data_IF_411260630493
#
_entry.id   IF_411260630493
#
_cell.length_a   1.000
_cell.length_b   1.000
_cell.length_c   1.000
_cell.angle_alpha   90.00
_cell.angle_beta   90.00
_cell.angle_gamma   90.00
#
_symmetry.space_group_name_H-M   'P 1'
#
loop_
_entity.id
_entity.type
_entity.pdbx_description
1 polymer ?
#
# COMPACT_ATOMS: atom_id res chain seq x y z
N UNK A 1 1.83 -8.59 17.50
CA UNK A 1 1.09 -8.25 16.23
C UNK A 1 1.55 -8.37 14.61
N UNK A 2 2.33 -9.05 14.60
CA UNK A 2 3.16 -9.13 13.34
C UNK A 2 2.28 -8.30 11.92
N UNK A 3 2.73 -7.67 11.34
CA UNK A 3 2.54 -7.50 10.00
C UNK A 3 2.58 -8.46 9.08
N UNK A 4 1.47 -9.16 8.08
CA UNK A 4 1.90 -9.72 7.02
C UNK A 4 2.13 -9.12 5.93
N UNK A 5 3.67 -9.36 6.19
CA UNK A 5 4.41 -8.82 4.71
C UNK A 5 4.13 -9.30 3.42
N UNK A 6 3.62 -9.00 2.36
CA UNK A 6 2.95 -9.92 1.46
C UNK A 6 4.10 -9.93 0.23
N UNK A 7 4.14 -10.52 -0.60
CA UNK A 7 5.75 -10.80 -1.41
C UNK A 7 5.82 -9.42 -2.18
N UNK A 8 6.52 -8.48 -1.48
CA UNK A 8 7.25 -7.32 -1.99
C UNK A 8 6.09 -6.39 -1.76
N UNK A 9 6.62 -4.75 -1.67
CA UNK A 9 5.75 -3.54 -1.16
C UNK A 9 5.31 -2.91 -2.54
N UNK A 10 5.25 -3.78 -3.64
CA UNK A 10 4.59 -3.39 -5.06
C UNK A 10 4.11 -4.08 -5.19
N UNK A 11 2.56 -3.71 -5.04
CA UNK A 11 1.58 -4.16 -5.82
C UNK A 11 1.34 -4.71 -7.09
N UNK A 12 1.72 -5.88 -7.80
CA UNK A 12 1.35 -5.86 -9.71
C UNK A 12 0.30 -6.12 -9.67
N UNK A 13 -0.73 -6.31 -8.93
CA UNK A 13 -2.02 -6.98 -9.95
C UNK A 13 -2.38 -5.68 -10.86
N UNK A 14 -3.18 -6.42 -11.52
CA UNK A 14 -3.71 -5.58 -12.62
C UNK A 14 -4.87 -5.32 -12.31
N UNK A 15 -5.59 -4.03 -11.92
CA UNK A 15 -7.43 -4.00 -11.58
C UNK A 15 -7.92 -3.30 -12.82
N UNK A 16 -9.32 -4.50 -13.00
CA UNK A 16 -10.10 -3.89 -14.27
C UNK A 16 -9.25 -4.77 -15.05
N UNK A 17 -9.78 -4.17 -16.52
CA UNK A 17 -8.89 -5.07 -18.08
C UNK A 17 -7.61 -3.80 -18.63
N UNK A 18 -7.27 -3.99 -20.20
CA UNK A 18 -6.22 -3.35 -20.34
C UNK A 18 -7.03 -2.19 -21.03
N UNK A 19 -8.32 -2.02 -21.78
CA UNK A 19 -8.96 -0.74 -21.87
C UNK A 19 -9.90 -0.21 -21.03
N UNK A 20 -10.34 -1.08 -19.71
CA UNK A 20 -11.00 0.11 -18.98
C UNK A 20 -10.11 -0.29 -17.61
N UNK A 21 -9.31 -0.41 -17.28
CA UNK A 21 -8.32 -0.27 -16.01
C UNK A 21 -8.57 0.35 -14.65
N UNK A 22 -10.38 0.06 -14.56
CA UNK A 22 -10.76 0.37 -13.17
C UNK A 22 -11.49 -0.80 -12.53
N UNK A 23 -11.18 -0.88 -11.08
CA UNK A 23 -12.23 -1.88 -10.46
C UNK A 23 -12.99 -1.06 -9.21
N UNK A 24 -13.86 -1.23 -8.39
CA UNK A 24 -14.46 -1.54 -7.34
C UNK A 24 -14.27 -2.74 -6.34
N UNK A 25 -13.96 -2.98 -5.56
CA UNK A 25 -14.02 -3.71 -4.65
C UNK A 25 -14.40 -3.32 -3.25
N UNK A 26 -15.72 -4.36 -2.94
CA UNK A 26 -15.72 -4.16 -1.75
C UNK A 26 -15.27 -5.05 -0.61
N UNK A 27 -14.92 -4.49 0.37
CA UNK A 27 -13.93 -5.25 1.48
C UNK A 27 -14.20 -4.97 3.30
N UNK A 28 -13.83 -5.97 3.79
CA UNK A 28 -14.36 -6.04 4.91
C UNK A 28 -13.09 -6.54 6.02
N UNK A 29 -12.80 -5.84 7.03
CA UNK A 29 -11.57 -6.05 7.77
C UNK A 29 -12.14 -6.59 9.48
N UNK A 30 -11.81 -7.22 10.09
CA UNK A 30 -11.27 -8.17 9.79
C UNK A 30 -11.94 -9.92 9.07
N UNK A 31 -12.89 -9.45 8.24
CA UNK A 31 -13.82 -10.91 7.99
C UNK A 31 -13.40 -11.42 6.64
N UNK A 32 -12.26 -10.51 5.63
CA UNK A 32 -12.20 -11.12 4.49
C UNK A 32 -10.76 -10.81 4.75
N UNK A 33 -10.11 -10.68 5.35
CA UNK A 33 -8.43 -10.43 5.74
C UNK A 33 -8.31 -9.85 6.85
N UNK A 34 -7.56 -10.13 8.06
CA UNK A 34 -6.96 -9.67 8.83
C UNK A 34 -6.45 -7.86 8.83
N UNK A 35 -5.92 -7.56 8.16
CA UNK A 35 -5.04 -6.69 7.71
C UNK A 35 -4.22 -6.55 6.11
N UNK A 36 -4.36 -5.38 5.68
CA UNK A 36 -3.59 -5.01 4.29
C UNK A 36 -2.94 -4.81 4.67
N UNK A 37 -1.79 -5.86 4.29
CA UNK A 37 0.11 -4.97 4.95
C UNK A 37 0.30 -3.59 4.24
N UNK A 38 1.36 -2.87 4.58
CA UNK A 38 1.98 -1.55 4.03
C UNK A 38 2.61 -2.03 2.54
N UNK A 39 1.87 -1.39 1.53
CA UNK A 39 2.16 -1.87 0.29
C UNK A 39 1.52 -0.61 -0.56
N UNK A 40 2.42 -0.51 -1.91
CA UNK A 40 2.05 0.71 -2.74
C UNK A 40 1.69 0.13 -4.05
N UNK A 41 1.43 0.73 -4.84
CA UNK A 41 0.59 0.54 -6.61
C UNK A 41 0.68 1.52 -7.16
N UNK A 42 1.04 1.36 -8.43
CA UNK A 42 1.15 2.49 -9.59
C UNK A 42 -0.60 2.87 -9.72
N UNK A 43 -1.13 2.80 -9.48
CA UNK A 43 -3.21 2.98 -9.57
C UNK A 43 -3.21 3.67 -8.47
N UNK A 44 -4.32 4.62 -8.99
CA UNK A 44 -4.56 5.78 -7.88
C UNK A 44 -6.03 4.68 -6.83
N UNK A 45 -5.89 5.26 -5.94
CA UNK A 45 -7.06 4.32 -5.34
C UNK A 45 -7.66 5.29 -3.97
N UNK A 46 -8.58 4.31 -4.15
CA UNK A 46 -10.29 5.94 -3.14
C UNK A 46 -10.62 4.62 -2.28
N UNK A 47 -10.48 5.00 -1.02
CA UNK A 47 -11.07 3.97 -0.16
C UNK A 47 -12.01 4.28 0.77
N UNK A 48 -13.50 4.34 -0.05
CA UNK A 48 -14.72 4.75 0.98
C UNK A 48 -15.36 3.89 2.37
N UNK A 49 -15.28 4.30 3.59
CA UNK A 49 -15.66 3.61 4.65
C UNK A 49 -17.19 3.30 4.83
N UNK A 50 -17.36 2.55 4.44
CA UNK A 50 -19.02 2.44 4.13
C UNK A 50 -19.78 1.97 5.55
N UNK A 51 -19.11 1.27 6.63
CA UNK A 51 -19.27 0.88 7.75
C UNK A 51 -17.78 0.57 9.18
N UNK A 52 -18.59 0.84 10.50
CA UNK A 52 -17.66 0.38 11.36
C UNK A 52 -16.21 1.23 11.01
N UNK A 53 -15.40 0.85 11.74
CA UNK A 53 -14.10 1.51 12.29
C UNK A 53 -13.03 0.74 12.05
N UNK A 54 -11.83 1.12 11.73
CA UNK A 54 -9.94 0.63 11.43
C UNK A 54 -9.02 1.55 11.39
N UNK A 55 -8.25 1.21 11.32
CA UNK A 55 -7.03 2.29 11.42
C UNK A 55 -6.57 2.48 9.65
N UNK A 56 -6.00 3.25 8.71
CA UNK A 56 -6.36 3.32 7.80
C UNK A 56 -4.34 4.52 7.69
N UNK A 57 -3.70 3.85 7.28
CA UNK A 57 -2.18 4.48 7.08
C UNK A 57 -2.74 5.00 5.46
N UNK A 58 -1.94 6.30 5.36
CA UNK A 58 -1.75 6.73 3.99
C UNK A 58 -0.21 7.54 4.09
N UNK A 59 0.43 6.99 3.43
CA UNK A 59 2.23 7.66 3.70
C UNK A 59 2.27 7.82 5.55
N UNK A 60 2.46 9.00 5.81
CA UNK A 60 3.01 8.96 7.13
C UNK A 60 2.05 8.92 8.28
N UNK A 61 0.29 9.76 7.44
CA UNK A 61 -0.77 9.75 8.08
C UNK A 61 -1.61 8.67 8.64
N UNK A 62 -1.52 8.33 9.86
CA UNK A 62 -1.83 7.43 10.36
C UNK A 62 -3.45 7.91 11.00
N UNK A 63 -4.55 7.44 10.81
CA UNK A 63 -5.82 7.66 11.10
C UNK A 63 -6.89 6.68 11.51
N UNK A 64 -7.57 6.84 12.68
CA UNK A 64 -8.85 6.21 12.92
C UNK A 64 -9.97 6.72 12.11
N UNK A 65 -10.49 5.43 10.96
CA UNK A 65 -11.21 5.48 9.83
C UNK A 65 -12.84 5.27 10.74
N UNK A 66 -13.49 6.21 10.25
CA UNK A 66 -14.99 6.14 10.24
C UNK A 66 -15.85 6.18 9.13
N UNK A 67 -16.96 5.80 9.23
CA UNK A 67 -17.98 5.24 8.40
C UNK A 67 -18.09 7.16 7.52
N UNK A 68 -18.17 6.92 6.60
CA UNK A 68 -18.08 7.88 5.83
C UNK A 68 -16.72 8.90 5.04
N UNK A 69 -15.40 8.39 6.04
CA UNK A 69 -14.12 8.69 5.56
C UNK A 69 -14.23 8.39 4.09
N UNK A 70 -13.46 8.82 3.40
CA UNK A 70 -12.86 8.69 1.88
C UNK A 70 -11.47 9.00 1.77
N UNK A 71 -10.66 8.15 2.14
CA UNK A 71 -9.28 8.00 2.03
C UNK A 71 -8.75 8.11 0.52
N UNK A 72 -7.81 8.92 0.15
CA UNK A 72 -7.44 9.04 -1.03
C UNK A 72 -5.54 8.58 -1.00
N UNK A 73 -5.46 7.81 -1.81
CA UNK A 73 -4.16 7.31 -2.19
C UNK A 73 -3.81 7.79 -3.52
N UNK A 74 -3.00 8.20 -3.74
CA UNK A 74 -2.17 8.91 -4.99
C UNK A 74 -1.48 7.65 -5.52
N UNK A 75 -1.36 7.07 -6.93
CA UNK A 75 -0.21 6.38 -7.46
C UNK A 75 1.14 6.24 -6.66
N UNK A 76 2.14 5.22 -5.74
CA UNK A 76 3.68 5.42 -5.56
C UNK A 76 3.21 5.56 -4.27
N UNK A 77 2.17 5.71 -3.38
CA UNK A 77 2.35 5.98 -2.16
C UNK A 77 1.68 4.97 -1.15
N UNK A 78 2.63 4.70 -0.73
CA UNK A 78 2.76 3.12 0.85
C UNK A 78 1.42 3.97 1.45
N UNK A 79 0.59 2.26 1.90
CA UNK A 79 -0.32 2.49 2.57
C UNK A 79 -0.82 0.88 3.08
N UNK A 80 -1.83 1.26 4.36
CA UNK A 80 -1.87 0.07 5.11
C UNK A 80 -3.30 0.55 5.64
N UNK A 81 -4.07 -0.78 5.90
CA UNK A 81 -5.32 -0.75 6.30
C UNK A 81 -5.39 -1.71 7.77
N UNK A 82 -5.81 -1.76 8.69
CA UNK A 82 -5.72 -2.75 10.51
C UNK A 82 -7.26 -2.69 10.85
N UNK A 83 -7.60 -3.36 10.98
CA UNK A 83 -8.59 -3.78 12.41
C UNK A 83 -8.78 -2.95 13.61
N UNK A 84 -9.09 -2.57 14.39
CA UNK A 84 -9.23 -2.28 15.74
C UNK A 84 -10.11 -3.53 16.60
N UNK A 85 -9.15 -4.19 17.53
CA UNK A 85 -9.73 -5.06 18.47
C UNK A 85 -11.66 -4.69 18.88
N UNK A 86 -12.00 -6.55 18.36
CA UNK A 86 -13.45 -6.26 18.39
C UNK A 86 -14.16 -5.37 17.64
N UNK A 87 -13.80 -4.77 16.69
CA UNK A 87 -14.48 -4.00 15.86
C UNK A 87 -14.27 -4.42 14.28
N UNK A 88 -14.71 -4.16 13.33
CA UNK A 88 -15.12 -4.16 11.77
C UNK A 88 -15.12 -3.12 10.89
N UNK A 89 -14.52 -3.69 10.12
CA UNK A 89 -14.38 -1.89 9.33
C UNK A 89 -14.99 -2.57 7.58
N UNK A 90 -15.94 -2.31 7.03
CA UNK A 90 -16.96 -2.20 5.38
C UNK A 90 -16.19 -1.62 4.45
N UNK A 91 -15.30 -1.70 3.78
CA UNK A 91 -15.06 -0.12 2.79
C UNK A 91 -15.04 -0.66 1.47
N UNK A 92 -15.18 0.24 0.19
CA UNK A 92 -15.10 -0.40 -1.04
C UNK A 92 -13.59 0.76 -1.72
N UNK A 93 -13.01 -0.04 -1.93
CA UNK A 93 -11.57 0.31 -2.57
C UNK A 93 -12.23 0.51 -4.39
N UNK A 94 -12.29 1.94 -4.80
CA UNK A 94 -12.21 2.49 -5.95
C UNK A 94 -10.86 2.22 -6.88
N UNK A 95 -10.28 1.67 -7.86
CA UNK A 95 -8.75 1.31 -7.78
C UNK A 95 -8.69 1.41 -9.50
N UNK A 96 -8.10 2.70 -10.14
CA UNK A 96 -7.89 3.04 -11.25
C UNK A 96 -6.35 3.41 -11.86
N UNK A 97 -6.00 3.46 -12.95
CA UNK A 97 -4.54 3.74 -13.51
C UNK A 97 -5.23 4.96 -13.95
N UNK A 98 -4.38 6.24 -13.36
CA UNK A 98 -4.11 7.91 -14.03
C UNK A 98 -4.42 7.98 -15.29
N UNK A 99 -3.76 6.90 -16.30
CA UNK A 99 -3.72 7.50 -17.62
C UNK A 99 -5.01 6.64 -18.19
N UNK A 100 -6.07 6.01 -17.01
CA UNK A 100 -7.28 5.48 -18.22
C UNK A 100 -8.28 7.35 -17.98
N UNK A 101 -7.96 8.20 -17.29
CA UNK A 101 -8.60 9.48 -17.23
C UNK A 101 -7.84 10.39 -18.49
N UNK A 102 -6.95 10.25 -18.70
CA UNK A 102 -6.27 10.65 -20.00
C UNK A 102 -6.73 10.71 -21.07
N UNK A 103 -6.04 11.55 -22.40
CA UNK A 103 -6.51 10.86 -23.64
C UNK A 103 -5.10 10.35 -24.25
N UNK A 104 -5.42 9.81 -25.58
CA UNK A 104 -4.29 8.57 -26.16
C UNK A 104 -3.31 9.94 -26.39
N UNK A 105 -3.15 11.14 -26.40
CA UNK A 105 -2.68 12.33 -27.42
C UNK A 105 -2.10 13.43 -25.27
N UNK A 106 -1.17 13.35 -25.35
CA UNK A 106 -0.86 14.18 -23.96
C UNK A 106 -1.55 15.65 -24.25
N UNK A 107 -2.53 15.80 -23.55
CA UNK A 107 -2.92 17.31 -23.35
C UNK A 107 -2.99 18.33 -22.21
N UNK A 108 -3.40 19.43 -22.32
CA UNK A 108 -3.11 20.31 -20.92
C UNK A 108 -3.44 19.54 -19.48
N UNK A 109 -4.37 19.01 -19.65
CA UNK A 109 -5.08 17.87 -18.42
C UNK A 109 -3.89 17.01 -17.93
N UNK A 110 -3.18 16.15 -18.90
CA UNK A 110 -2.10 15.27 -18.54
C UNK A 110 -1.28 15.57 -18.18
N UNK A 111 -0.91 16.73 -18.91
CA UNK A 111 0.27 17.54 -18.95
C UNK A 111 0.68 18.42 -17.24
N UNK A 112 -0.59 19.24 -17.10
CA UNK A 112 -0.32 20.21 -15.96
C UNK A 112 -1.12 19.39 -14.52
N UNK A 113 -1.87 18.19 -14.72
CA UNK A 113 -2.37 17.01 -13.80
C UNK A 113 -1.80 15.88 -13.66
N UNK A 114 -2.68 15.48 -14.56
CA UNK A 114 -2.49 13.55 -14.17
C UNK A 114 -1.15 13.16 -14.31
N UNK A 115 -0.11 13.51 -15.15
CA UNK A 115 0.77 12.88 -14.95
C UNK A 115 2.19 13.38 -13.87
N UNK A 116 1.88 15.12 -13.10
CA UNK A 116 2.20 15.69 -12.14
C UNK A 116 1.23 14.49 -10.91
N UNK A 117 0.26 14.59 -10.81
CA UNK A 117 -0.21 13.39 -9.13
C UNK A 117 0.33 11.95 -9.55
N UNK A 118 0.78 11.32 -10.75
CA UNK A 118 1.11 10.50 -10.45
C UNK A 118 2.49 10.05 -10.37
N UNK A 119 3.18 11.40 -10.37
CA UNK A 119 4.37 11.36 -10.69
C UNK A 119 5.09 12.23 -9.30
N UNK A 120 3.66 12.12 -7.75
CA UNK A 120 3.97 12.55 -6.89
C UNK A 120 4.51 14.05 -6.56
N UNK A 121 4.18 14.65 -7.75
CA UNK A 121 4.80 16.52 -7.83
C UNK A 121 3.95 17.34 -7.52
N UNK A 122 2.20 16.99 -7.17
CA UNK A 122 1.19 17.66 -6.93
C UNK A 122 0.70 16.81 -5.96
N UNK A 123 0.73 17.15 -4.30
CA UNK A 123 -0.17 16.71 -3.13
C UNK A 123 -1.39 16.51 -3.38
N UNK A 124 -2.40 15.59 -3.17
CA UNK A 124 -3.48 15.92 -2.70
C UNK A 124 -3.80 15.63 -1.45
N UNK A 125 -4.92 16.05 -0.87
CA UNK A 125 -5.52 15.58 0.21
C UNK A 125 -5.40 14.24 0.77
N UNK A 126 -4.99 13.46 1.61
CA UNK A 126 -5.06 12.06 2.28
C UNK A 126 -6.34 11.56 2.88
N UNK A 127 -7.59 12.44 3.39
CA UNK A 127 -8.68 12.16 3.93
C UNK A 127 -9.50 13.39 3.10
N UNK A 128 -10.62 13.05 3.12
CA UNK A 128 -11.46 13.48 3.06
C UNK A 128 -13.04 13.14 4.61
N UNK A 129 -13.69 14.19 4.64
CA UNK A 129 -14.84 13.95 5.96
C UNK A 129 -15.87 14.58 5.54
N UNK A 130 -16.70 14.17 6.18
CA UNK A 130 -18.19 14.80 6.41
C UNK A 130 -18.95 16.30 6.53
N UNK A 131 -17.51 16.89 7.52
CA UNK A 131 -17.44 17.90 7.90
C UNK A 131 -16.13 19.12 6.74
N UNK A 132 -16.16 18.23 5.74
CA UNK A 132 -15.24 18.92 4.67
C UNK A 132 -15.82 19.31 3.72
N UNK A 133 -15.71 20.64 3.03
CA UNK A 133 -16.44 21.68 2.30
C UNK A 133 -16.79 21.07 0.93
N UNK A 134 -17.58 20.83 0.15
CA UNK A 134 -17.86 20.23 -0.99
C UNK A 134 -18.23 18.45 -0.53
N UNK A 135 -18.04 17.83 0.93
CA UNK A 135 -17.87 16.00 0.74
C UNK A 135 -18.80 15.45 0.05
N UNK A 136 -20.29 16.13 0.25
CA UNK A 136 -21.49 15.76 -0.31
C UNK A 136 -21.39 15.24 -1.94
N UNK A 137 -20.80 16.49 -2.76
CA UNK A 137 -20.08 16.19 -4.15
C UNK A 137 -19.16 15.28 -4.47
N UNK A 138 -18.07 14.72 -3.24
CA UNK A 138 -16.99 13.87 -3.39
C UNK A 138 -17.35 12.60 -3.14
N UNK A 139 -18.60 12.27 -2.04
CA UNK A 139 -19.38 11.35 -2.01
C UNK A 139 -19.61 10.64 -2.88
N UNK A 140 -21.16 11.63 -3.48
CA UNK A 140 -22.14 11.15 -4.97
C UNK A 140 -21.38 10.80 -6.27
N UNK A 141 -19.91 11.14 -6.28
CA UNK A 141 -19.11 10.43 -7.01
C UNK A 141 -19.05 9.12 -7.14
N UNK A 142 -18.92 9.00 -5.80
CA UNK A 142 -18.50 7.04 -5.41
C UNK A 142 -19.75 6.07 -5.85
N UNK A 143 -20.91 7.29 -5.10
CA UNK A 143 -22.09 6.38 -5.50
C UNK A 143 -22.44 6.00 -6.47
N UNK A 144 -22.74 7.10 -7.40
CA UNK A 144 -23.15 7.38 -8.81
C UNK A 144 -22.20 6.67 -9.22
N UNK A 145 -20.47 6.56 -9.39
CA UNK A 145 -19.44 5.50 -9.78
C UNK A 145 -20.44 4.01 -9.50
N UNK A 146 -20.76 3.27 -8.75
CA UNK A 146 -20.84 2.39 -7.77
C UNK A 146 -22.15 1.51 -8.77
N UNK A 147 -23.75 2.43 -8.98
CA UNK A 147 -24.54 2.15 -9.53
C UNK A 147 -24.38 2.28 -11.10
N UNK A 148 -23.28 3.01 -11.87
CA UNK A 148 -23.20 2.52 -12.90
C UNK A 148 -21.93 1.27 -13.30
N UNK A 149 -21.80 0.82 -12.51
CA UNK A 149 -20.58 -0.69 -12.33
C UNK A 149 -21.70 -1.62 -12.70
N UNK A 150 -22.56 -1.21 -11.52
CA UNK A 150 -23.73 -2.45 -11.00
C UNK A 150 -24.47 -2.35 -12.26
N UNK A 151 -25.35 -1.38 -13.07
CA UNK A 151 -26.12 -1.34 -14.11
C UNK A 151 -25.63 -2.09 -15.27
N UNK A 152 -24.29 -1.78 -15.39
CA UNK A 152 -23.23 -1.99 -16.47
C UNK A 152 -24.16 -1.24 -17.64
N UNK A 153 -25.14 -0.55 -17.66
CA UNK A 153 -25.70 -0.28 -19.25
C UNK A 153 -24.95 0.41 -20.42
N UNK A 154 -25.24 0.36 -21.31
CA UNK A 154 -24.31 0.56 -22.70
C UNK A 154 -23.98 2.31 -22.49
N UNK A 155 -22.27 2.11 -22.31
CA UNK A 155 -21.51 3.65 -22.16
C UNK A 155 -21.23 4.49 -20.26
N UNK A 156 -21.66 2.99 -19.79
CA UNK A 156 -21.30 3.07 -18.24
C UNK A 156 -19.96 3.27 -18.08
N UNK A 157 -18.80 3.01 -18.72
CA UNK A 157 -17.50 3.20 -18.40
C UNK A 157 -17.50 4.54 -18.85
N UNK A 158 -18.26 5.32 -19.88
CA UNK A 158 -17.93 7.04 -20.00
C UNK A 158 -18.56 7.66 -18.52
N UNK A 159 -19.71 6.99 -17.97
CA UNK A 159 -20.04 7.29 -16.40
C UNK A 159 -18.80 7.29 -15.97
N UNK A 160 -17.95 6.27 -15.28
CA UNK A 160 -17.24 5.97 -14.40
C UNK A 160 -16.31 6.78 -14.88
N UNK A 161 -15.32 7.40 -15.91
CA UNK A 161 -14.52 8.15 -16.36
C UNK A 161 -14.76 9.23 -16.12
N UNK A 162 -15.92 10.33 -16.09
CA UNK A 162 -16.27 11.29 -16.05
C UNK A 162 -16.36 11.62 -14.44
N UNK A 163 -17.05 10.73 -13.89
CA UNK A 163 -17.03 10.40 -12.30
C UNK A 163 -15.86 10.77 -11.53
N UNK A 164 -14.90 10.25 -12.12
CA UNK A 164 -13.24 10.61 -11.40
C UNK A 164 -12.39 11.26 -11.84
N UNK A 165 -12.74 12.01 -13.32
CA UNK A 165 -12.05 13.13 -14.01
C UNK A 165 -13.03 14.09 -13.02
N UNK A 166 -13.98 14.11 -12.81
CA UNK A 166 -14.89 15.13 -11.52
C UNK A 166 -14.31 15.05 -9.92
N UNK A 167 -14.38 13.60 -9.41
CA UNK A 167 -13.59 13.50 -8.33
C UNK A 167 -11.68 14.50 -8.02
N UNK A 168 -11.11 14.23 -9.08
CA UNK A 168 -9.84 14.43 -9.28
C UNK A 168 -9.95 16.24 -9.25
N UNK A 169 -11.18 17.09 -10.04
CA UNK A 169 -11.16 18.37 -10.37
C UNK A 169 -11.50 18.63 -9.34
N UNK A 170 -12.24 18.12 -8.29
CA UNK A 170 -12.78 18.85 -7.07
C UNK A 170 -11.52 18.72 -6.26
N UNK A 171 -10.77 17.70 -5.64
CA UNK A 171 -9.53 17.54 -5.19
C UNK A 171 -8.40 18.88 -5.37
N UNK A 172 -8.43 19.12 -6.57
CA UNK A 172 -7.87 19.97 -6.94
C UNK A 172 -8.30 21.31 -6.94
N UNK A 173 -9.21 21.91 -6.91
CA UNK A 173 -10.50 23.07 -6.75
C UNK A 173 -10.25 23.51 -5.44
N UNK A 174 -10.21 22.40 -4.30
CA UNK A 174 -10.71 22.89 -3.24
C UNK A 174 -9.57 23.23 -2.31
N UNK A 175 -8.53 22.13 -2.98
CA UNK A 175 -6.82 21.49 -1.77
C UNK A 175 -5.97 22.85 -2.18
N UNK A 176 -5.58 23.65 -1.04
CA UNK A 176 -3.89 24.43 -1.11
C UNK A 176 -3.03 23.43 -1.87
N UNK A 177 -3.18 23.39 -2.92
CA UNK A 177 -2.22 22.09 -3.59
C UNK A 177 -0.55 22.88 -3.42
N UNK A 178 -0.04 22.39 -2.83
CA UNK A 178 1.40 22.42 -2.61
C UNK A 178 1.90 21.46 -3.29
N UNK A 179 3.59 22.47 -4.40
CA UNK A 179 4.04 21.33 -5.13
C UNK A 179 5.26 21.08 -3.83
N UNK A 180 5.45 19.81 -3.95
CA UNK A 180 6.19 19.18 -2.55
C UNK A 180 7.97 19.30 -3.11
N UNK A 181 8.44 19.77 -2.58
CA UNK A 181 10.06 19.83 -2.32
C UNK A 181 10.13 18.18 -2.48
N UNK A 182 11.48 17.75 -2.80
CA UNK A 182 12.10 16.45 -2.78
C UNK A 182 11.64 15.18 -1.94
N UNK A 183 10.83 14.65 -1.84
CA UNK A 183 10.25 13.27 -1.80
C UNK A 183 10.65 12.73 -0.50
N UNK A 184 9.57 12.83 0.95
CA UNK A 184 10.29 11.21 1.57
C UNK A 184 9.52 10.09 1.72
N UNK A 185 8.21 10.43 0.34
CA UNK A 185 8.35 8.86 -0.15
C UNK A 185 8.91 8.61 -1.32
N UNK A 186 9.72 8.90 -2.17
CA UNK A 186 10.46 8.43 -2.78
C UNK A 186 12.26 8.33 -2.30
N UNK A 187 12.22 8.70 -0.74
CA UNK A 187 13.36 8.31 -0.37
C UNK A 187 12.51 6.67 0.33
N UNK A 188 11.37 6.69 0.85
CA UNK A 188 10.94 5.39 1.22
C UNK A 188 10.88 4.28 0.45
N UNK A 189 10.42 4.57 -0.87
CA UNK A 189 10.05 3.69 -2.30
C UNK A 189 11.84 3.24 -2.49
N UNK A 190 12.56 4.22 -2.66
CA UNK A 190 14.39 3.80 -2.89
C UNK A 190 14.46 2.85 -1.84
N UNK A 191 14.75 3.29 -0.64
CA UNK A 191 15.08 1.95 0.71
C UNK A 191 14.30 0.86 0.95
N UNK A 192 13.39 0.78 0.42
CA UNK A 192 11.99 -0.18 0.78
C UNK A 192 12.55 -1.43 -0.98
N UNK A 193 12.93 -0.82 -2.14
CA UNK A 193 13.07 -1.53 -2.98
C UNK A 193 14.57 -1.97 -2.72
N UNK A 194 15.54 -0.41 -2.62
CA UNK A 194 16.75 -1.46 -1.68
C UNK A 194 17.15 -2.57 -0.90
N UNK A 195 16.20 -2.72 0.09
CA UNK A 195 15.85 -3.70 1.03
C UNK A 195 15.29 -5.02 0.15
N UNK A 196 14.51 -5.49 -1.16
CA UNK A 196 14.31 -5.99 -1.73
C UNK A 196 15.06 -6.91 -2.54
N UNK A 197 16.16 -5.49 -3.27
CA UNK A 197 17.18 -6.14 -3.92
C UNK A 197 18.37 -6.59 -2.83
N UNK A 198 18.37 -6.50 -1.54
CA UNK A 198 19.93 -6.72 -0.92
C UNK A 198 19.54 -7.30 0.87
N UNK A 199 18.14 -7.89 0.67
CA UNK A 199 17.68 -8.39 1.93
C UNK A 199 18.97 -9.81 2.05
N UNK A 200 18.96 -10.44 1.04
CA UNK A 200 20.26 -11.94 1.11
C UNK A 200 21.23 -11.32 1.04
N UNK A 201 22.05 -10.23 1.67
CA UNK A 201 22.84 -9.62 2.08
C UNK A 201 23.59 -9.27 2.74
N UNK A 202 24.29 -8.86 3.11
CA UNK A 202 24.84 -8.41 4.40
C UNK A 202 24.65 -6.66 4.15
N UNK A 203 22.91 -6.21 4.14
CA UNK A 203 22.59 -4.83 4.13
C UNK A 203 22.28 -4.63 5.64
N UNK A 204 23.06 -3.44 5.84
CA UNK A 204 23.34 -2.83 7.04
C UNK A 204 22.25 -1.24 7.31
N UNK A 205 21.93 -0.50 8.87
CA UNK A 205 21.40 0.54 8.96
C UNK A 205 22.49 1.59 8.75
N UNK A 206 24.04 1.39 8.33
CA UNK A 206 24.30 3.04 8.01
C UNK A 206 24.23 2.72 6.48
N UNK A 207 23.87 1.53 5.70
CA UNK A 207 23.84 1.75 4.27
C UNK A 207 22.71 2.51 4.00
N UNK A 208 21.58 2.16 4.81
CA UNK A 208 20.32 2.50 4.43
C UNK A 208 19.99 4.13 4.82
N UNK A 209 21.04 4.04 5.70
CA UNK A 209 20.71 5.71 6.21
C UNK A 209 21.26 6.49 5.00
N UNK A 210 22.59 6.28 4.61
CA UNK A 210 23.05 6.42 3.20
C UNK A 210 22.18 6.83 2.17
N UNK A 211 21.57 5.64 1.75
CA UNK A 211 20.54 6.35 0.63
C UNK A 211 19.40 6.98 0.61
N UNK A 212 19.09 6.79 1.95
CA UNK A 212 18.02 7.83 2.08
C UNK A 212 18.60 9.36 2.74
N UNK A 213 20.27 9.65 2.56
CA UNK A 213 20.48 11.21 3.09
C UNK A 213 20.75 11.38 4.48
N UNK A 214 20.58 10.54 5.48
CA UNK A 214 20.01 10.90 6.97
C UNK A 214 21.34 10.32 7.39
N UNK A 215 21.44 10.56 8.63
CA UNK A 215 22.67 10.51 9.56
C UNK A 215 21.93 9.01 10.01
N UNK A 216 22.20 8.34 10.89
CA UNK A 216 21.36 6.48 11.56
C UNK A 216 20.57 6.89 12.55
N UNK A 217 20.80 7.79 13.30
CA UNK A 217 19.79 8.07 14.11
C UNK A 217 18.25 8.68 13.96
N UNK A 218 19.02 9.80 12.97
CA UNK A 218 17.54 10.42 11.98
C UNK A 218 17.19 8.70 11.36
N UNK A 219 17.23 8.43 10.52
CA UNK A 219 16.98 7.04 9.75
C UNK A 219 16.08 6.28 10.09
N UNK A 220 16.72 5.51 11.87
CA UNK A 220 15.71 4.78 12.23
C UNK A 220 14.59 5.42 13.36
N UNK A 221 14.45 6.57 13.73
CA UNK A 221 13.41 7.28 14.15
C UNK A 221 12.48 7.43 12.69
N UNK A 222 12.58 8.22 12.05
CA UNK A 222 11.60 8.20 10.74
C UNK A 222 11.50 6.40 10.17
N UNK A 223 12.12 5.21 9.81
CA UNK A 223 11.82 4.72 9.49
C UNK A 223 10.66 3.85 10.06
N UNK A 224 11.01 3.56 11.83
CA UNK A 224 10.17 3.25 12.01
C UNK A 224 9.10 4.18 12.72
N UNK A 225 8.86 5.23 12.30
CA UNK A 225 7.60 5.78 12.52
C UNK A 225 7.05 5.52 11.27
N UNK A 226 7.16 5.55 10.15
CA UNK A 226 6.38 5.19 8.98
C UNK A 226 6.41 3.53 8.87
N UNK A 227 6.77 2.83 8.78
CA UNK A 227 6.92 1.10 9.08
C UNK A 227 6.33 0.62 10.25
N UNK A 228 6.15 0.98 11.62
CA UNK A 228 6.02 0.90 12.59
C UNK A 228 6.49 -0.22 13.39
N UNK A 229 7.80 -0.63 12.51
CA UNK A 229 9.22 -1.59 12.98
C UNK A 229 9.95 -1.03 12.95
N UNK A 230 11.17 -1.33 13.61
CA UNK A 230 12.99 -1.06 13.12
C UNK A 230 13.29 -1.61 12.10
N UNK A 231 14.41 -1.43 11.53
CA UNK A 231 14.72 -1.50 9.86
C UNK A 231 15.13 -2.85 10.18
N UNK A 232 15.81 -3.26 11.35
CA UNK A 232 16.57 -4.61 11.05
C UNK A 232 15.14 -5.66 11.71
N UNK A 233 14.39 -4.86 12.32
CA UNK A 233 13.12 -6.13 12.50
C UNK A 233 12.69 -6.28 11.33
N UNK A 234 12.07 -5.00 10.57
CA UNK A 234 11.84 -5.25 9.12
C UNK A 234 12.76 -6.02 7.82
N UNK A 235 13.90 -5.79 7.70
CA UNK A 235 14.77 -6.63 7.05
C UNK A 235 14.77 -8.05 7.56
N UNK A 236 14.39 -8.56 9.09
CA UNK A 236 14.61 -9.95 9.38
C UNK A 236 13.00 -10.54 8.77
N UNK A 237 12.45 -9.53 9.04
CA UNK A 237 10.76 -10.30 8.33
C UNK A 237 10.49 -10.43 7.36
N UNK A 238 11.27 -9.45 6.17
CA UNK A 238 11.36 -9.80 4.98
C UNK A 238 12.14 -11.31 4.61
N UNK A 239 13.60 -11.29 4.79
CA UNK A 239 14.23 -12.82 5.19
C UNK A 239 13.58 -13.92 5.56
N UNK A 240 12.98 -13.26 6.70
CA UNK A 240 11.77 -14.85 6.80
C UNK A 240 10.32 -15.35 6.25
N UNK A 241 10.12 -14.16 5.58
CA UNK A 241 8.98 -14.75 4.33
C UNK A 241 9.92 -15.14 3.18
N UNK A 242 10.49 -14.73 2.96
CA UNK A 242 11.26 -15.31 1.75
C UNK A 242 11.72 -16.69 2.46
N UNK A 243 12.28 -17.16 3.24
CA UNK A 243 12.64 -18.82 4.24
C UNK A 243 11.60 -19.52 4.12
N UNK A 244 10.47 -18.89 4.45
CA UNK A 244 9.04 -19.29 4.60
C UNK A 244 8.77 -20.06 2.90
N UNK A 245 8.62 -19.27 1.68
CA UNK A 245 8.74 -19.89 0.44
C UNK A 245 8.88 -21.08 0.12
N UNK A 246 10.88 -20.29 0.56
CA UNK A 246 12.12 -21.56 -0.03
C UNK A 246 11.82 -22.70 0.83
N UNK A 247 11.13 -23.00 1.98
CA UNK A 247 10.84 -24.05 2.54
C UNK A 247 9.90 -24.71 2.14
N UNK A 248 9.09 -24.45 1.52
CA UNK A 248 8.05 -24.86 0.60
C UNK A 248 8.20 -25.47 -0.98
N UNK A 249 9.37 -24.62 -1.59
CA UNK A 249 9.66 -24.68 -3.10
C UNK A 249 10.99 -25.65 -3.26
N UNK A 250 11.42 -26.04 -2.25
CA UNK A 250 13.10 -26.58 -2.04
C UNK A 250 13.02 -27.82 -0.95
N UNK A 251 14.01 -28.86 -1.37
CA UNK A 251 14.38 -29.87 -0.80
C UNK A 251 15.71 -28.93 0.21
N UNK A 252 16.25 -28.14 0.15
CA UNK A 252 17.68 -27.82 0.18
C UNK A 252 17.75 -27.65 2.22
N UNK A 253 18.81 -27.97 2.52
CA UNK A 253 18.79 -28.15 4.04
C UNK A 253 18.39 -26.32 4.65
N UNK A 254 18.14 -26.79 5.87
CA UNK A 254 17.36 -24.97 6.47
C UNK A 254 19.00 -24.61 6.43
N UNK A 255 19.74 -24.73 7.08
CA UNK A 255 20.99 -24.42 6.72
C UNK A 255 21.28 -23.18 5.38
N UNK A 256 21.12 -24.32 4.64
CA UNK A 256 21.33 -23.52 2.86
C UNK A 256 20.50 -22.01 2.68
N UNK A 257 19.24 -22.84 3.18
CA UNK A 257 18.05 -21.60 3.06
C UNK A 257 18.71 -20.59 3.72
N UNK A 258 18.52 -20.65 5.08
CA UNK A 258 18.93 -19.65 6.09
C UNK A 258 20.45 -18.61 5.71
N UNK A 259 21.22 -19.21 5.46
CA UNK A 259 22.41 -18.46 4.61
C UNK A 259 21.96 -17.32 3.68
N UNK A 260 21.03 -18.57 2.05
CA UNK A 260 20.83 -17.53 1.20
C UNK A 260 19.82 -16.56 1.89
N UNK A 261 19.15 -16.48 2.45
CA UNK A 261 17.95 -15.43 3.08
C UNK A 261 18.70 -14.53 3.77
N UNK A 262 20.19 -14.82 3.56
CA UNK A 262 20.78 -13.85 4.77
C UNK A 262 20.64 -13.58 6.27
N UNK A 263 20.71 -14.40 6.87
CA UNK A 263 21.05 -15.31 8.07
C UNK A 263 22.27 -15.43 8.03
N UNK A 264 23.32 -15.02 9.23
CA UNK A 264 24.67 -15.29 9.31
C UNK A 264 24.38 -16.28 10.43
N UNK A 265 23.39 -16.71 11.31
CA UNK A 265 23.60 -17.44 12.40
C UNK A 265 22.02 -18.24 12.11
N UNK A 266 22.36 -19.59 12.58
CA UNK A 266 21.23 -20.62 12.39
C UNK A 266 20.12 -20.63 13.61
N UNK A 267 20.65 -20.40 14.52
CA UNK A 267 20.24 -20.19 15.84
C UNK A 267 19.26 -19.17 15.88
N UNK A 268 19.93 -18.16 15.79
CA UNK A 268 18.78 -16.79 15.47
C UNK A 268 17.52 -16.84 14.36
N UNK A 269 17.99 -17.27 13.13
CA UNK A 269 17.10 -17.92 11.93
C UNK A 269 15.79 -18.65 12.75
N UNK A 270 16.54 -19.96 13.71
CA UNK A 270 15.43 -20.77 13.85
C UNK A 270 14.43 -20.09 15.08
N UNK A 271 14.90 -19.07 15.90
CA UNK A 271 14.34 -18.31 17.20
C UNK A 271 13.59 -17.57 16.13
N UNK A 272 13.59 -16.47 15.42
CA UNK A 272 12.73 -15.42 14.78
C UNK A 272 12.05 -16.59 14.12
N UNK A 273 12.23 -17.58 13.50
CA UNK A 273 11.24 -18.11 12.51
C UNK A 273 10.10 -19.06 13.01
N UNK A 274 10.38 -19.49 13.98
CA UNK A 274 9.38 -19.91 15.44
C UNK A 274 8.46 -18.54 16.11
N UNK A 275 9.53 -17.60 16.01
CA UNK A 275 8.20 -16.52 16.76
C UNK A 275 7.37 -16.24 15.77
N UNK A 276 7.94 -15.92 14.69
CA UNK A 276 7.08 -15.53 13.55
C UNK A 276 5.85 -16.29 13.14
N UNK A 277 5.99 -18.09 12.44
CA UNK A 277 4.90 -18.45 12.20
C UNK A 277 4.63 -19.65 13.76
N UNK A 278 4.78 -19.77 15.06
CA UNK A 278 4.77 -20.21 15.80
C UNK A 278 5.14 -21.47 15.59
N UNK A 279 5.94 -22.11 14.63
CA UNK A 279 6.44 -23.03 14.79
C UNK A 279 8.10 -23.72 13.99
N UNK A 280 9.01 -24.95 14.54
CA UNK A 280 9.75 -24.75 13.25
C UNK A 280 10.35 -24.55 11.97
N UNK A 281 11.15 -24.39 11.79
CA UNK A 281 11.44 -24.63 10.26
C UNK A 281 11.46 -25.37 9.30
N UNK A 282 11.60 -26.87 10.37
CA UNK A 282 11.58 -28.05 10.20
C UNK A 282 10.38 -28.60 9.86
N UNK A 283 9.14 -27.73 11.08
CA UNK A 283 7.97 -28.88 11.22
C UNK A 283 7.16 -27.64 10.18
N UNK A 284 7.17 -26.52 9.76
CA UNK A 284 6.56 -25.75 9.21
C UNK A 284 7.44 -26.58 6.99
N UNK A 285 7.83 -26.69 7.06
CA UNK A 285 8.17 -27.40 5.61
C UNK A 285 7.29 -28.70 5.67
N UNK A 286 6.87 -29.40 6.73
CA UNK A 286 6.32 -31.08 6.38
C UNK A 286 4.81 -30.70 6.54
N UNK A 287 4.04 -29.11 7.09
CA UNK A 287 2.99 -29.35 7.28
C UNK A 287 2.34 -28.75 6.25
N UNK A 288 0.86 -29.79 5.81
CA UNK A 288 0.23 -29.66 4.22
C UNK A 288 -0.28 -28.23 4.26
N UNK A 289 -0.33 -27.43 5.20
CA UNK A 289 -0.96 -25.72 5.41
C UNK A 289 -0.96 -25.06 6.20
N UNK A 290 -0.19 -23.70 5.37
CA UNK A 290 0.34 -22.77 6.74
C UNK A 290 -0.86 -22.49 6.99
#
# INVERSE_FOLDING_TARGET
MSLELSQGFLETKTHGSQFFPFNIYPCSIPIDFHAVSLHWQESMELIFIKKGTGVVQVGLDVVEARKGDIFIVPPGTLHALRSIPNQTMEYENFLFDMRFLGSRNVDVCAKEYLIPISAGRLVLPTLLRDDDENYSTFENCLIETEKLCESKRIGYELGVKSNMIRFIYLLLATSSISKQSENTNDRLKSILQSIENNYMHSFNVQDAAKICGYSISHFMRWFKQITGSSFTSYLNERRLVAAAKALKENDETILSIANKVGFDNLSNFNRQFKKRYGMSPKTYRNSDNP
#
